data_IF_278759462927
#
_entry.id   IF_278759462927
#
_cell.length_a   1.000
_cell.length_b   1.000
_cell.length_c   1.000
_cell.angle_alpha   90.00
_cell.angle_beta   90.00
_cell.angle_gamma   90.00
#
_symmetry.space_group_name_H-M   'P 1'
#
loop_
_entity.id
_entity.type
_entity.pdbx_description
1 polymer ?
#
# COMPACT_ATOMS: atom_id res chain seq x y z
N UNK A 1 8.40 42.75 -12.09
CA UNK A 1 7.44 41.42 -12.00
C UNK A 1 7.22 40.63 -11.26
N UNK A 2 5.68 40.65 -10.59
CA UNK A 2 5.46 39.44 -9.40
C UNK A 2 5.17 37.98 -9.84
N UNK A 3 6.14 37.77 -9.24
CA UNK A 3 6.29 36.06 -9.62
C UNK A 3 4.85 35.40 -9.23
N UNK A 4 4.05 34.54 -9.92
CA UNK A 4 3.15 33.63 -10.08
C UNK A 4 3.15 32.48 -8.54
N UNK A 5 2.58 33.15 -8.01
CA UNK A 5 2.44 32.12 -6.63
C UNK A 5 2.00 30.71 -6.63
N UNK A 6 2.31 29.53 -7.43
CA UNK A 6 1.52 28.32 -7.76
C UNK A 6 1.31 28.15 -6.75
N UNK A 7 -0.71 28.02 -7.28
CA UNK A 7 -1.66 27.84 -6.10
C UNK A 7 -1.35 26.63 -5.52
N UNK A 8 -0.96 25.79 -5.99
CA UNK A 8 -1.05 24.25 -5.59
C UNK A 8 0.41 24.21 -4.71
N UNK A 9 1.71 25.28 -4.72
CA UNK A 9 2.56 25.22 -3.59
C UNK A 9 2.09 26.25 -2.20
N UNK A 10 0.94 27.13 -2.55
CA UNK A 10 0.76 28.02 -1.58
C UNK A 10 -0.51 27.17 -0.11
N UNK A 11 -1.33 26.21 -1.61
CA UNK A 11 -2.06 25.22 -1.14
C UNK A 11 -1.21 24.05 0.43
N UNK A 12 -0.23 23.54 -0.33
CA UNK A 12 0.64 22.43 0.24
C UNK A 12 1.50 23.48 1.47
N UNK A 13 1.75 24.25 1.33
CA UNK A 13 2.39 25.16 2.64
C UNK A 13 1.87 25.68 4.09
N UNK A 14 0.25 25.74 2.95
CA UNK A 14 -1.08 25.86 4.11
C UNK A 14 -1.40 24.87 4.48
N UNK A 15 -1.23 23.75 4.40
CA UNK A 15 -1.40 22.19 4.60
C UNK A 15 -0.76 21.77 5.98
N UNK A 16 1.14 21.96 5.31
CA UNK A 16 2.28 21.94 6.12
C UNK A 16 1.88 22.36 7.80
N UNK A 17 1.19 23.46 7.31
CA UNK A 17 1.36 24.51 8.81
C UNK A 17 0.16 24.14 9.68
N UNK A 18 -0.57 23.43 9.66
CA UNK A 18 -2.05 22.53 10.18
C UNK A 18 -1.74 21.86 11.49
N UNK A 19 -1.89 22.25 12.26
CA UNK A 19 -2.04 21.08 13.73
C UNK A 19 -2.24 19.60 13.18
N UNK A 20 -1.71 18.30 13.91
CA UNK A 20 -2.13 16.98 13.63
C UNK A 20 -3.93 16.81 13.74
N UNK A 21 -4.65 17.34 14.10
CA UNK A 21 -5.96 17.15 14.23
C UNK A 21 -6.81 17.51 13.05
N UNK A 22 -6.15 19.05 12.68
CA UNK A 22 -6.81 19.77 11.17
C UNK A 22 -6.19 18.38 9.79
N UNK A 23 -4.89 17.90 10.27
CA UNK A 23 -4.56 17.54 8.90
C UNK A 23 -5.07 15.47 8.92
N UNK A 24 -5.45 15.19 10.18
CA UNK A 24 -6.41 14.15 10.19
C UNK A 24 -7.80 14.15 9.29
N UNK A 25 -8.26 15.56 10.39
CA UNK A 25 -9.68 15.77 9.58
C UNK A 25 -9.66 15.82 7.71
N UNK A 26 -8.75 17.01 7.29
CA UNK A 26 -8.75 16.89 5.89
C UNK A 26 -8.57 15.66 5.19
N UNK A 27 -7.72 14.35 5.39
CA UNK A 27 -7.40 13.44 5.01
C UNK A 27 -8.52 12.67 5.39
N UNK A 28 -9.18 12.56 6.15
CA UNK A 28 -10.81 11.99 6.37
C UNK A 28 -11.59 12.62 5.17
N UNK A 29 -12.07 13.58 5.27
CA UNK A 29 -12.62 14.32 4.24
C UNK A 29 -12.36 14.28 2.68
N UNK A 30 -10.76 14.36 2.74
CA UNK A 30 -10.41 13.89 1.02
C UNK A 30 -10.45 12.73 0.88
N UNK A 31 -10.50 11.53 1.77
CA UNK A 31 -10.44 9.97 1.51
C UNK A 31 -12.36 9.67 1.67
N UNK A 32 -13.67 10.81 2.04
CA UNK A 32 -15.22 10.28 1.67
C UNK A 32 -14.87 11.10 0.81
N UNK A 33 -14.36 12.22 0.37
CA UNK A 33 -14.77 12.51 -0.79
C UNK A 33 -14.15 11.85 -2.02
N UNK A 34 -12.78 11.01 -2.16
CA UNK A 34 -12.36 10.37 -3.15
C UNK A 34 -13.27 8.86 -3.41
N UNK A 35 -14.11 8.69 -2.14
CA UNK A 35 -15.29 7.17 -2.37
C UNK A 35 -16.12 7.39 -3.02
N UNK A 36 -16.91 9.18 -2.53
CA UNK A 36 -18.46 9.52 -3.27
C UNK A 36 -17.71 9.35 -4.72
N UNK A 37 -16.92 10.15 -5.02
CA UNK A 37 -16.06 10.81 -6.40
C UNK A 37 -16.23 8.76 -7.29
N UNK A 38 -15.22 8.20 -6.56
CA UNK A 38 -14.95 7.05 -7.32
C UNK A 38 -16.79 6.12 -7.66
N UNK A 39 -17.20 6.03 -6.66
CA UNK A 39 -18.80 5.24 -6.65
C UNK A 39 -19.52 6.18 -7.59
N UNK A 40 -19.29 7.20 -7.91
CA UNK A 40 -20.08 8.08 -9.16
C UNK A 40 -19.32 7.62 -10.07
N UNK A 41 -18.01 7.37 -10.48
CA UNK A 41 -17.60 7.19 -11.91
C UNK A 41 -17.38 5.50 -12.26
N UNK A 42 -17.08 4.69 -11.14
CA UNK A 42 -17.04 3.44 -11.08
C UNK A 42 -18.40 2.37 -10.66
N UNK A 43 -18.71 2.38 -12.30
CA UNK A 43 -20.64 1.62 -11.68
C UNK A 43 -20.44 0.22 -11.11
N UNK A 44 -19.29 -0.34 -12.17
CA UNK A 44 -19.06 -1.73 -11.91
C UNK A 44 -18.13 -2.05 -10.56
N UNK A 45 -18.10 -2.29 -9.66
CA UNK A 45 -17.33 -2.47 -8.55
C UNK A 45 -15.99 -2.90 -8.92
N UNK A 46 -16.00 -4.58 -9.64
CA UNK A 46 -15.20 -5.41 -10.09
C UNK A 46 -13.97 -4.99 -10.77
N UNK A 47 -14.08 -4.00 -11.51
CA UNK A 47 -12.86 -3.04 -12.07
C UNK A 47 -12.40 -2.35 -10.80
N UNK A 48 -13.15 -1.68 -9.68
CA UNK A 48 -11.95 -1.27 -9.03
C UNK A 48 -10.85 -2.59 -8.27
N UNK A 49 -11.24 -3.65 -8.31
CA UNK A 49 -10.25 -4.84 -7.82
C UNK A 49 -9.54 -5.13 -8.98
N UNK A 50 -9.72 -5.22 -10.16
CA UNK A 50 -8.66 -5.40 -11.12
C UNK A 50 -8.31 -3.95 -11.41
N UNK A 51 -8.01 -2.90 -10.99
CA UNK A 51 -7.10 -1.85 -10.81
C UNK A 51 -6.76 -2.12 -9.78
N UNK A 52 -6.82 -2.51 -8.19
CA UNK A 52 -5.96 -2.70 -7.70
C UNK A 52 -5.00 -3.77 -7.40
N UNK A 53 -6.04 -4.76 -8.22
CA UNK A 53 -4.28 -5.99 -8.56
C UNK A 53 -3.45 -5.77 -9.67
N UNK A 54 -3.23 -4.80 -10.28
CA UNK A 54 -2.70 -4.54 -11.99
C UNK A 54 -1.94 -3.16 -11.29
N UNK A 55 -2.41 -2.41 -10.31
CA UNK A 55 -1.48 -1.52 -9.30
C UNK A 55 -0.59 -2.71 -8.57
N UNK A 56 -1.00 -3.68 -7.93
CA UNK A 56 -0.12 -4.04 -7.29
C UNK A 56 0.80 -4.99 -8.32
N UNK A 57 0.53 -5.51 -9.28
CA UNK A 57 1.42 -6.17 -10.66
C UNK A 57 2.31 -5.19 -10.46
N UNK A 58 1.95 -3.95 -11.11
CA UNK A 58 3.41 -3.25 -11.29
C UNK A 58 4.09 -2.85 -10.52
N UNK A 59 3.63 -2.67 -9.49
CA UNK A 59 4.44 -2.26 -8.02
C UNK A 59 5.19 -3.44 -7.93
N UNK A 60 4.53 -4.36 -7.80
CA UNK A 60 5.41 -5.80 -7.44
C UNK A 60 7.02 -5.87 -8.60
N UNK A 61 6.59 -5.90 -9.97
CA UNK A 61 7.31 -5.55 -11.46
C UNK A 61 8.74 -4.57 -11.03
N UNK A 62 8.65 -3.65 -10.87
CA UNK A 62 9.17 -2.51 -10.79
C UNK A 62 10.53 -3.08 -9.50
N UNK A 63 9.73 -3.74 -8.48
CA UNK A 63 10.69 -4.26 -7.21
C UNK A 63 11.24 -5.48 -7.75
N UNK A 64 10.75 -6.31 -8.68
CA UNK A 64 11.77 -7.37 -9.06
C UNK A 64 12.67 -6.87 -9.88
N UNK A 65 12.13 -5.51 -10.88
CA UNK A 65 13.42 -5.68 -11.57
C UNK A 65 14.69 -4.96 -10.93
N UNK A 66 14.06 -3.99 -9.47
CA UNK A 66 15.48 -3.59 -8.65
C UNK A 66 16.28 -4.74 -8.11
N UNK A 67 15.36 -5.90 -7.73
CA UNK A 67 16.64 -7.38 -7.39
C UNK A 67 17.63 -7.59 -8.05
N UNK A 68 16.51 -8.02 -9.61
CA UNK A 68 17.28 -9.10 -10.35
C UNK A 68 18.13 -7.90 -11.02
N UNK A 69 18.33 -6.19 -10.97
CA UNK A 69 19.31 -5.73 -12.19
C UNK A 69 20.16 -4.84 -11.40
N UNK A 70 19.91 -3.95 -9.97
CA UNK A 70 20.46 -3.24 -9.17
C UNK A 70 21.33 -4.56 -8.04
N UNK A 71 20.74 -5.80 -8.07
CA UNK A 71 21.31 -6.53 -7.07
C UNK A 71 21.22 -5.70 -5.39
N UNK A 72 20.88 -5.44 -4.79
CA UNK A 72 20.67 -4.72 -3.61
C UNK A 72 18.66 -4.72 -3.51
N UNK A 73 18.92 -5.10 -1.82
CA UNK A 73 17.66 -5.19 -1.42
C UNK A 73 17.36 -3.91 -0.13
N UNK A 74 18.48 -2.69 0.03
CA UNK A 74 18.38 -1.71 0.73
C UNK A 74 16.63 -0.84 0.33
N UNK A 75 16.57 -0.76 1.87
CA UNK A 75 15.26 -0.08 1.33
C UNK A 75 14.07 -1.07 1.78
N UNK A 76 13.94 -2.32 1.25
CA UNK A 76 13.12 -3.27 1.38
C UNK A 76 12.99 -3.76 2.75
N UNK A 77 11.68 -3.95 3.72
CA UNK A 77 11.24 -4.23 4.86
C UNK A 77 11.20 -5.80 4.51
N UNK A 78 11.94 -6.72 4.89
CA UNK A 78 11.21 -8.20 4.92
C UNK A 78 9.65 -8.59 5.76
N UNK A 79 10.01 -7.96 6.97
CA UNK A 79 8.32 -7.76 7.69
C UNK A 79 7.26 -7.42 7.10
N UNK A 80 7.26 -6.18 6.04
CA UNK A 80 6.04 -5.96 5.28
C UNK A 80 6.03 -6.99 4.31
N UNK A 81 7.39 -7.68 3.69
CA UNK A 81 6.62 -8.63 2.26
C UNK A 81 6.30 -9.80 3.36
N UNK A 82 6.98 -10.40 4.46
CA UNK A 82 6.11 -11.30 4.87
C UNK A 82 4.29 -10.74 5.33
N UNK A 83 4.10 -9.76 5.89
CA UNK A 83 3.00 -9.38 6.09
C UNK A 83 1.83 -9.17 4.65
N UNK A 84 3.08 -9.33 3.69
CA UNK A 84 1.83 -8.72 2.13
C UNK A 84 1.58 -10.04 1.54
N UNK A 85 2.82 -11.03 1.84
CA UNK A 85 2.51 -12.43 1.72
C UNK A 85 1.41 -13.37 2.54
N UNK A 86 1.08 -12.85 3.61
CA UNK A 86 0.26 -13.83 4.51
C UNK A 86 -1.19 -12.86 4.14
N UNK A 87 -1.46 -11.98 3.80
CA UNK A 87 -2.68 -11.40 3.28
C UNK A 87 -3.24 -11.78 2.01
N UNK A 88 -2.07 -11.96 1.28
CA UNK A 88 -2.22 -12.51 0.05
C UNK A 88 -2.56 -13.94 0.00
N UNK A 89 -2.06 -15.26 1.16
CA UNK A 89 -2.56 -15.90 1.15
C UNK A 89 -3.73 -16.12 1.88
N UNK A 90 -4.39 -15.44 2.71
CA UNK A 90 -6.11 -15.06 3.25
C UNK A 90 -6.33 -14.82 2.06
N UNK A 91 -6.23 -14.05 1.13
CA UNK A 91 -7.48 -14.01 0.34
C UNK A 91 -7.20 -14.65 -1.00
N UNK A 92 -6.26 -15.31 -1.39
CA UNK A 92 -6.35 -16.48 -2.16
C UNK A 92 -7.41 -18.14 -1.25
N UNK A 93 -6.76 -18.02 0.18
CA UNK A 93 -7.88 -19.40 0.50
C UNK A 93 -9.65 -18.81 0.33
N UNK A 94 -9.33 -17.31 0.44
CA UNK A 94 -11.39 -16.56 0.66
C UNK A 94 -11.32 -16.95 -1.23
N UNK A 95 -10.91 -16.63 -2.01
CA UNK A 95 -11.37 -16.81 -3.59
C UNK A 95 -11.52 -18.40 -3.59
N UNK A 96 -10.72 -18.99 -3.31
CA UNK A 96 -10.79 -20.74 -3.76
C UNK A 96 -12.22 -21.48 -2.89
N UNK A 97 -12.68 -20.64 -1.54
CA UNK A 97 -13.81 -20.68 -1.00
C UNK A 97 -15.16 -20.33 -1.80
N UNK A 98 -14.96 -18.65 -2.55
CA UNK A 98 -15.88 -18.40 -3.22
C UNK A 98 -16.62 -18.96 -4.68
N UNK A 99 -15.32 -18.84 -5.26
CA UNK A 99 -15.39 -20.45 -6.72
C UNK A 99 -14.06 -19.51 -7.39
N UNK A 100 -13.65 -20.53 -8.50
CA UNK A 100 -12.22 -20.38 -9.51
C UNK A 100 -12.84 -19.69 -10.29
N UNK A 101 -12.89 -18.30 -10.34
CA UNK A 101 -12.54 -17.08 -11.21
C UNK A 101 -10.73 -16.62 -11.20
N UNK A 102 -11.40 -15.24 -12.37
CA UNK A 102 -9.67 -14.62 -12.67
C UNK A 102 -9.26 -14.42 -11.43
N UNK A 103 -9.94 -13.85 -10.10
CA UNK A 103 -9.46 -13.40 -9.20
C UNK A 103 -8.34 -14.26 -8.45
N UNK A 104 -8.58 -15.52 -8.19
CA UNK A 104 -7.88 -16.72 -7.98
C UNK A 104 -6.28 -16.60 -8.73
N UNK A 105 -6.47 -16.21 -10.27
CA UNK A 105 -5.92 -16.44 -10.94
C UNK A 105 -4.37 -14.78 -10.90
N UNK A 106 -5.14 -14.31 -10.40
CA UNK A 106 -4.32 -12.59 -10.24
C UNK A 106 -3.89 -12.35 -8.75
N UNK A 107 -4.30 -13.11 -7.61
CA UNK A 107 -4.06 -13.23 -6.41
C UNK A 107 -2.80 -13.91 -6.46
N UNK A 108 -3.12 -15.40 -6.99
CA UNK A 108 -1.63 -16.50 -6.94
C UNK A 108 -0.66 -15.96 -7.98
N UNK A 109 -0.93 -15.15 -8.61
CA UNK A 109 0.26 -14.89 -9.57
C UNK A 109 1.26 -13.58 -8.59
N UNK A 110 0.25 -12.93 -7.90
CA UNK A 110 0.60 -11.91 -6.92
C UNK A 110 1.42 -12.26 -5.86
N UNK A 111 1.11 -13.56 -5.53
CA UNK A 111 1.44 -14.24 -4.41
C UNK A 111 3.01 -14.81 -4.82
N UNK A 112 3.02 -15.84 -5.61
CA UNK A 112 3.89 -16.02 -6.27
C UNK A 112 5.43 -14.77 -6.76
N UNK A 113 5.17 -13.88 -7.04
CA UNK A 113 6.01 -13.10 -7.14
C UNK A 113 6.12 -12.11 -5.38
N UNK A 114 5.37 -12.24 -4.86
CA UNK A 114 5.87 -11.62 -3.43
C UNK A 114 6.80 -12.76 -2.80
N UNK A 115 6.17 -13.99 -2.95
CA UNK A 115 7.52 -14.77 -2.59
C UNK A 115 8.72 -15.16 -2.90
N UNK A 116 8.95 -14.74 -4.09
CA UNK A 116 10.13 -14.57 -5.00
C UNK A 116 10.98 -13.89 -4.34
N UNK A 117 10.25 -12.34 -4.49
CA UNK A 117 10.56 -10.99 -3.12
C UNK A 117 11.17 -11.42 -1.97
N UNK A 118 10.72 -12.28 -1.49
CA UNK A 118 11.30 -12.64 0.23
C UNK A 118 12.19 -13.76 -0.28
N UNK A 119 12.20 -14.24 -1.38
CA UNK A 119 13.39 -15.50 -1.73
C UNK A 119 14.43 -14.77 -1.38
N UNK A 120 14.56 -13.87 -3.05
CA UNK A 120 15.64 -12.70 -2.87
C UNK A 120 16.09 -12.06 -2.23
N UNK A 121 15.33 -11.02 -0.98
CA UNK A 121 15.86 -10.93 0.16
C UNK A 121 16.69 -12.15 1.22
N UNK A 122 15.95 -13.04 1.43
CA UNK A 122 16.38 -14.02 2.80
C UNK A 122 17.21 -14.71 2.30
N UNK A 123 18.09 -14.98 0.35
CA UNK A 123 18.86 -15.80 0.27
C UNK A 123 19.80 -15.37 -0.32
N UNK A 124 19.44 -14.70 -1.62
CA UNK A 124 20.09 -13.81 -2.69
C UNK A 124 20.94 -12.72 -2.51
N UNK A 125 20.20 -11.43 -1.59
CA UNK A 125 20.51 -10.45 -1.17
C UNK A 125 20.76 -10.16 0.21
N UNK A 126 20.82 -11.27 1.14
CA UNK A 126 21.02 -11.53 2.61
C UNK A 126 22.22 -10.19 3.03
N UNK A 127 22.96 -10.31 2.09
CA UNK A 127 24.53 -9.50 2.38
C UNK A 127 23.81 -7.72 2.31
N UNK A 128 22.96 -7.23 1.45
CA UNK A 128 22.62 -6.40 1.18
C UNK A 128 21.43 -5.93 1.83
N UNK A 129 20.92 -7.14 2.92
CA UNK A 129 19.87 -6.71 3.83
C UNK A 129 20.03 -6.01 5.05
N UNK A 130 19.57 -5.00 5.87
CA UNK A 130 20.02 -3.79 6.37
C UNK A 130 18.62 -4.25 7.67
N UNK A 131 19.12 -5.49 8.44
CA UNK A 131 18.12 -6.01 9.48
C UNK A 131 18.15 -5.03 10.74
N UNK A 132 19.41 -4.43 11.36
CA UNK A 132 19.26 -3.41 12.10
C UNK A 132 18.48 -2.22 11.94
N UNK A 133 18.16 -2.08 10.99
CA UNK A 133 16.99 -1.37 9.97
C UNK A 133 15.63 -1.36 9.71
N UNK A 134 15.51 -2.70 9.83
CA UNK A 134 13.92 -3.55 9.70
C UNK A 134 13.11 -3.25 10.93
N UNK A 135 12.65 -2.32 11.58
CA UNK A 135 11.93 -1.33 12.33
C UNK A 135 10.83 -1.03 11.41
N UNK A 136 9.69 -1.32 11.60
CA UNK A 136 8.41 -0.73 11.36
C UNK A 136 8.34 0.77 11.04
N UNK A 137 9.10 1.58 12.00
CA UNK A 137 9.11 2.60 11.74
C UNK A 137 10.58 3.82 11.63
N UNK A 138 11.77 2.82 11.51
CA UNK A 138 12.96 2.91 10.49
C UNK A 138 13.06 2.95 9.16
N UNK A 139 12.03 1.88 8.77
CA UNK A 139 12.11 1.78 7.02
C UNK A 139 11.48 2.89 6.53
N UNK A 140 10.74 3.57 7.41
CA UNK A 140 9.70 4.94 6.81
C UNK A 140 10.61 6.47 6.17
N UNK A 141 11.46 5.64 6.77
CA UNK A 141 12.67 7.17 6.89
C UNK A 141 13.72 7.18 6.10
N UNK A 142 14.28 5.97 5.06
CA UNK A 142 15.18 5.61 4.60
C UNK A 142 14.52 5.02 3.20
N UNK A 143 13.72 5.64 2.19
CA UNK A 143 13.17 5.66 1.39
C UNK A 143 13.74 5.98 -0.11
N UNK A 144 14.75 4.68 -0.55
CA UNK A 144 15.71 5.27 -2.09
C UNK A 144 14.12 5.21 -2.99
N UNK A 145 14.66 6.01 -4.29
CA UNK A 145 13.62 6.57 -5.35
C UNK A 145 12.93 5.52 -5.89
N UNK A 146 13.40 3.88 -5.98
CA UNK A 146 12.98 2.97 -6.75
C UNK A 146 11.77 2.63 -5.48
N UNK A 147 12.60 2.23 -4.62
CA UNK A 147 11.45 1.87 -3.42
C UNK A 147 10.16 2.43 -3.22
N UNK A 148 10.41 3.85 -3.17
CA UNK A 148 9.64 4.79 -3.15
C UNK A 148 8.06 4.87 -4.37
N UNK A 149 8.67 5.06 -5.56
CA UNK A 149 7.60 4.52 -6.62
C UNK A 149 6.50 3.08 -6.04
N UNK A 150 7.68 1.78 -6.11
CA UNK A 150 7.22 0.60 -5.44
C UNK A 150 6.03 0.80 -4.25
N UNK A 151 6.22 1.42 -3.93
CA UNK A 151 5.41 1.58 -2.02
C UNK A 151 4.18 2.35 -2.47
N UNK A 152 4.47 3.92 -3.31
CA UNK A 152 3.18 4.53 -3.63
C UNK A 152 2.21 3.79 -4.80
N UNK A 153 3.16 2.82 -5.58
CA UNK A 153 2.01 1.92 -6.38
C UNK A 153 1.24 1.19 -5.35
N UNK A 154 1.43 0.60 -4.41
CA UNK A 154 1.53 -0.25 -3.56
C UNK A 154 -0.07 0.15 -2.84
N UNK A 155 0.65 1.62 -2.24
CA UNK A 155 -0.16 2.21 -1.58
C UNK A 155 -1.80 2.58 -2.49
N UNK A 156 -1.60 3.12 -4.09
CA UNK A 156 -2.79 2.79 -4.58
C UNK A 156 -3.57 1.69 -4.56
N UNK A 157 -3.04 0.66 -5.21
CA UNK A 157 -3.26 -0.59 -5.03
C UNK A 157 -4.02 -0.39 -3.62
N UNK A 158 -4.18 -0.79 -2.28
CA UNK A 158 -4.79 -1.05 -1.47
C UNK A 158 -5.70 0.28 -1.13
N UNK A 159 -5.38 1.57 -1.62
CA UNK A 159 -6.51 2.67 -1.37
C UNK A 159 -7.50 1.65 -2.26
N UNK A 160 -7.65 1.60 -3.68
CA UNK A 160 -8.44 0.86 -4.33
C UNK A 160 -8.99 -0.04 -4.26
N UNK A 161 -8.53 -1.29 -3.80
CA UNK A 161 -9.10 -2.28 -2.63
C UNK A 161 -9.98 -2.60 -1.31
N UNK A 162 -9.60 -1.32 -0.19
CA UNK A 162 -10.36 -0.83 0.32
C UNK A 162 -11.70 -0.07 -0.12
N UNK A 163 -11.85 1.02 -1.57
CA UNK A 163 -12.54 1.57 -1.78
C UNK A 163 -13.62 0.45 -2.34
N UNK A 164 -12.94 -0.67 -3.36
CA UNK A 164 -13.80 -1.90 -3.46
C UNK A 164 -14.65 -2.67 -2.79
N UNK A 165 -14.03 -2.83 -1.43
CA UNK A 165 -14.75 -3.13 -0.47
C UNK A 165 -16.12 -2.41 0.06
N UNK A 166 -15.51 -0.95 0.48
CA UNK A 166 -16.29 -0.47 1.03
C UNK A 166 -17.50 0.35 0.74
N UNK A 167 -17.46 0.41 -1.02
CA UNK A 167 -18.91 0.59 -1.62
C UNK A 167 -19.48 -0.82 -2.11
N UNK A 168 -19.09 -2.10 -1.77
CA UNK A 168 -19.37 -3.28 -1.81
C UNK A 168 -19.88 -3.26 -0.69
N UNK A 169 -19.86 -3.50 0.59
CA UNK A 169 -20.41 -3.18 1.92
C UNK A 169 -21.71 -1.88 1.32
N UNK A 170 -21.61 -0.92 1.38
CA UNK A 170 -22.48 0.25 0.85
C UNK A 170 -23.85 -0.04 0.21
N UNK A 171 -23.68 -0.84 -1.07
CA UNK A 171 -24.47 -0.86 -1.86
C UNK A 171 -25.02 -2.12 -1.82
N UNK A 172 -24.60 -3.21 -1.62
CA UNK A 172 -24.97 -4.52 -1.02
C UNK A 172 -26.01 -4.32 0.64
N UNK A 173 -26.04 -3.13 0.79
CA UNK A 173 -27.47 -2.73 1.96
C UNK A 173 -27.22 -3.63 3.01
N UNK A 174 -26.34 -4.18 3.23
CA UNK A 174 -26.03 -5.27 4.41
C UNK A 174 -26.27 -7.04 3.99
N UNK A 175 -26.35 -6.87 2.55
CA UNK A 175 -26.15 -8.48 2.09
C UNK A 175 -24.93 -9.13 2.72
N UNK A 176 -23.99 -8.26 2.44
CA UNK A 176 -22.60 -9.33 3.23
C UNK A 176 -22.59 -9.01 4.52
N UNK A 177 -23.32 -8.40 5.10
CA UNK A 177 -23.45 -8.73 6.78
C UNK A 177 -24.25 -9.49 7.20
N UNK A 178 -25.57 -10.03 5.50
CA UNK A 178 -25.41 -11.50 6.44
C UNK A 178 -25.02 -12.64 6.20
N UNK A 179 -24.17 -12.41 4.60
CA UNK A 179 -22.98 -13.68 4.56
C UNK A 179 -21.90 -13.18 5.39
N UNK A 180 -22.02 -12.49 6.15
CA UNK A 180 -20.95 -13.01 7.66
C UNK A 180 -21.39 -13.83 8.46
N UNK A 181 -22.94 -14.04 8.21
CA UNK A 181 -23.38 -15.65 9.02
C UNK A 181 -23.21 -16.60 8.35
N UNK A 182 -22.62 -16.38 7.22
CA UNK A 182 -21.83 -18.18 6.04
C UNK A 182 -20.78 -18.08 5.94
N UNK A 183 -19.94 -17.97 7.17
CA UNK A 183 -18.70 -18.20 7.03
C UNK A 183 -17.77 -17.19 7.64
N UNK A 184 -16.60 -17.66 7.67
CA UNK A 184 -15.33 -16.92 8.69
C UNK A 184 -14.77 -15.86 7.63
N UNK A 185 -15.26 -16.45 6.40
CA UNK A 185 -14.54 -15.46 4.78
C UNK A 185 -14.57 -14.38 4.75
N UNK A 186 -15.93 -13.76 4.97
CA UNK A 186 -15.45 -12.21 4.76
C UNK A 186 -15.24 -11.53 5.96
N UNK A 187 -15.16 -11.71 6.95
CA UNK A 187 -14.81 -11.62 8.20
C UNK A 187 -13.25 -11.67 8.35
N UNK A 188 -12.42 -12.52 7.47
CA UNK A 188 -11.17 -12.67 7.71
C UNK A 188 -10.76 -11.54 6.80
N UNK A 189 -11.45 -11.38 5.21
CA UNK A 189 -10.70 -10.41 4.61
C UNK A 189 -11.19 -9.32 4.70
N UNK A 190 -12.39 -8.71 5.47
CA UNK A 190 -12.57 -7.22 6.15
C UNK A 190 -11.56 -6.92 7.24
N UNK A 191 -11.02 -7.97 7.96
CA UNK A 191 -10.24 -7.36 9.14
C UNK A 191 -9.13 -7.57 8.68
N UNK A 192 -8.39 -8.04 7.85
CA UNK A 192 -7.31 -7.97 6.95
C UNK A 192 -6.92 -6.91 6.36
N UNK A 193 -7.97 -6.73 5.94
CA UNK A 193 -7.85 -5.09 4.73
C UNK A 193 -7.52 -4.23 5.43
N UNK A 194 -8.68 -4.17 6.85
CA UNK A 194 -8.08 -3.02 7.38
C UNK A 194 -6.76 -2.79 7.92
N UNK A 195 -6.14 -4.14 8.92
CA UNK A 195 -5.39 -4.11 9.63
C UNK A 195 -4.04 -3.74 8.47
N UNK A 196 -3.93 -4.26 7.07
CA UNK A 196 -3.15 -3.47 6.10
C UNK A 196 -3.75 -2.01 5.74
N UNK A 197 -4.59 -1.83 5.91
CA UNK A 197 -4.62 -0.05 5.47
C UNK A 197 -4.24 0.36 6.60
N UNK A 198 -4.21 0.53 7.92
CA UNK A 198 -4.29 1.20 8.65
C UNK A 198 -2.34 1.20 8.90
N UNK A 199 -1.46 -0.15 8.45
CA UNK A 199 0.34 0.02 8.27
C UNK A 199 0.09 0.53 7.33
N UNK A 200 -0.27 0.69 6.52
CA UNK A 200 0.12 1.34 5.02
C UNK A 200 -0.29 2.85 4.98
N UNK A 201 -1.34 3.42 5.75
CA UNK A 201 -1.45 4.30 6.02
C UNK A 201 -0.31 5.72 6.89
N UNK A 202 -0.01 4.55 7.84
CA UNK A 202 0.99 5.16 8.59
C UNK A 202 2.49 5.26 7.43
N UNK A 203 2.38 3.88 6.68
CA UNK A 203 3.45 4.32 5.88
C UNK A 203 3.65 5.54 4.75
N UNK A 204 2.30 5.50 4.19
CA UNK A 204 2.13 6.49 3.24
C UNK A 204 2.53 8.01 4.11
N UNK A 205 1.71 7.97 5.39
CA UNK A 205 2.04 9.76 6.15
C UNK A 205 3.93 9.77 6.21
N UNK A 206 4.43 9.18 6.44
CA UNK A 206 6.12 8.68 6.81
C UNK A 206 6.34 8.97 5.42
N UNK A 207 6.07 8.37 3.88
CA UNK A 207 6.91 8.70 2.83
C UNK A 207 6.40 9.97 1.93
N UNK A 208 5.13 10.37 2.39
CA UNK A 208 5.06 12.01 1.98
C UNK A 208 5.63 12.89 2.86
N UNK A 209 5.93 12.74 3.97
CA UNK A 209 6.35 13.41 5.08
C UNK A 209 8.01 13.49 4.41
N UNK A 210 8.76 12.60 4.43
CA UNK A 210 10.21 12.35 3.31
C UNK A 210 10.15 13.11 1.98
N UNK A 211 9.53 12.59 0.94
CA UNK A 211 9.47 13.22 -0.20
C UNK A 211 9.15 15.20 0.12
N UNK A 212 8.24 15.53 0.87
CA UNK A 212 8.17 16.64 1.32
C UNK A 212 9.06 17.52 1.78
N UNK A 213 9.90 16.86 2.78
CA UNK A 213 10.77 16.89 3.80
C UNK A 213 12.51 16.89 2.84
N UNK A 214 12.27 16.57 1.29
CA UNK A 214 13.46 16.58 1.06
C UNK A 214 14.63 16.14 0.90
N UNK A 215 14.28 15.16 2.23
CA UNK A 215 15.22 13.96 2.81
C UNK A 215 15.18 12.94 1.86
N UNK A 216 15.38 12.73 0.65
CA UNK A 216 14.93 11.15 0.37
C UNK A 216 15.62 10.39 0.75
N UNK A 217 16.84 10.44 1.08
CA UNK A 217 17.74 10.21 1.83
C UNK A 217 18.26 10.96 3.55
N UNK A 218 17.55 10.60 4.20
CA UNK A 218 17.95 10.70 6.25
C UNK A 218 19.52 9.98 6.19
N UNK A 219 20.38 10.25 5.37
CA UNK A 219 21.75 9.73 6.15
C UNK A 219 21.48 10.18 7.49
N UNK A 220 20.73 9.11 8.30
CA UNK A 220 21.33 9.17 9.90
C UNK A 220 23.17 9.36 9.81
N UNK A 221 23.27 10.26 10.86
CA UNK A 221 24.63 10.47 11.05
C UNK A 221 25.59 9.17 11.58
N UNK A 222 26.47 8.95 10.46
CA UNK A 222 27.39 7.69 10.42
C UNK A 222 27.85 8.34 11.92
N UNK A 223 27.48 7.14 12.70
CA UNK A 223 27.67 6.85 14.37
C UNK A 223 29.53 6.86 14.14
N UNK A 224 29.81 7.04 14.67
CA UNK A 224 31.44 7.78 14.69
C UNK A 224 32.09 6.25 15.46
N UNK A 225 32.84 5.70 14.28
CA UNK A 225 34.06 5.02 15.05
C UNK A 225 33.66 3.41 15.11
#
# INVERSE_FOLDING_TARGET
MRGTKRPLGAVMAWVRRQPPKVKAFLAVVTGMAALVFIRFIVHDHDNLFVAAEAAHALGIGVLIYKLTKEKTCAGLSLKSQDLTALFLAVRLYCSFVMEYDIHTILDTATLVATMFVIYMIRFKLRATYMVDKDNFALYYVIVEPFTAHYVFALGVARFLSCAHWVLQVLDTRGRLLTALGYGLWPSMVLLSEIVQTFILADFCYYYVKSLVGGQLVLRLPSGVV
#
